data_IF_471722073644
#
_entry.id   IF_471722073644
#
_cell.length_a   1.000
_cell.length_b   1.000
_cell.length_c   1.000
_cell.angle_alpha   90.00
_cell.angle_beta   90.00
_cell.angle_gamma   90.00
#
_symmetry.space_group_name_H-M   'P 1'
#
loop_
_entity.id
_entity.type
_entity.pdbx_description
1 polymer ?
#
# COMPACT_ATOMS: atom_id res chain seq x y z
N UNK A 1 -4.67 7.01 -11.64
CA UNK A 1 -3.62 5.70 -11.76
C UNK A 1 -4.37 4.64 -10.27
N UNK A 2 -3.79 4.68 -9.21
CA UNK A 2 -4.67 3.35 -7.84
C UNK A 2 -5.83 3.31 -8.20
N UNK A 3 -6.92 4.23 -8.72
CA UNK A 3 -7.85 4.13 -8.62
C UNK A 3 -8.28 3.00 -9.77
N UNK A 4 -7.74 3.39 -11.13
CA UNK A 4 -8.02 2.84 -12.43
C UNK A 4 -7.39 1.24 -11.68
N UNK A 5 -6.27 1.25 -11.71
CA UNK A 5 -6.15 -0.47 -11.26
C UNK A 5 -6.54 -0.76 -10.39
N UNK A 6 -7.38 -0.43 -9.27
CA UNK A 6 -8.44 -1.34 -8.47
C UNK A 6 -9.55 -1.34 -9.17
N UNK A 7 -10.50 -0.54 -10.35
CA UNK A 7 -11.59 -0.87 -11.00
C UNK A 7 -10.99 -2.13 -11.99
N UNK A 8 -9.98 -1.80 -12.70
CA UNK A 8 -9.41 -3.19 -13.66
C UNK A 8 -8.54 -4.40 -13.01
N UNK A 9 -8.62 -4.27 -12.14
CA UNK A 9 -7.60 -5.46 -11.60
C UNK A 9 -8.55 -6.27 -10.03
N UNK A 10 -8.21 -7.39 -10.36
CA UNK A 10 -8.68 -7.98 -9.02
C UNK A 10 -7.82 -7.78 -7.92
N UNK A 11 -7.83 -7.86 -6.39
CA UNK A 11 -7.06 -7.55 -5.39
C UNK A 11 -5.65 -8.51 -5.29
N UNK A 12 -5.17 -9.27 -5.67
CA UNK A 12 -3.81 -9.81 -5.94
C UNK A 12 -3.02 -9.28 -7.37
N UNK A 13 -3.56 -8.98 -8.29
CA UNK A 13 -3.32 -8.08 -9.48
C UNK A 13 -2.98 -6.50 -9.17
N UNK A 14 -4.02 -6.22 -8.01
CA UNK A 14 -3.71 -4.87 -7.65
C UNK A 14 -2.78 -4.93 -7.08
N UNK A 15 -2.54 -5.61 -5.90
CA UNK A 15 -1.28 -5.32 -5.21
C UNK A 15 -0.25 -5.39 -5.96
N UNK A 16 0.07 -6.03 -7.10
CA UNK A 16 1.39 -6.33 -7.34
C UNK A 16 1.80 -4.59 -8.31
N UNK A 17 0.28 -4.12 -8.43
CA UNK A 17 0.47 -2.52 -9.37
C UNK A 17 0.79 -1.57 -8.25
N UNK A 18 0.28 -1.63 -7.33
CA UNK A 18 0.76 -0.30 -6.54
C UNK A 18 1.61 -0.76 -5.38
N UNK A 19 2.71 -1.59 -5.47
CA UNK A 19 4.06 -1.72 -4.45
C UNK A 19 4.66 -0.68 -4.49
N UNK A 20 5.16 -0.16 -5.66
CA UNK A 20 6.10 1.01 -6.30
C UNK A 20 5.62 2.31 -5.12
N UNK A 21 4.27 2.45 -5.42
CA UNK A 21 3.47 3.13 -5.13
C UNK A 21 3.49 3.77 -3.74
N UNK A 22 3.05 2.71 -2.93
CA UNK A 22 3.37 2.24 -1.39
C UNK A 22 4.68 2.72 -0.89
N UNK A 23 5.87 2.44 -1.63
CA UNK A 23 7.06 2.81 -1.04
C UNK A 23 7.24 3.96 -1.36
N UNK A 24 7.07 4.39 -2.35
CA UNK A 24 7.05 6.12 -2.54
C UNK A 24 6.27 6.93 -1.34
N UNK A 25 5.17 6.63 -0.99
CA UNK A 25 4.15 7.25 0.00
C UNK A 25 5.17 6.81 1.64
N UNK A 26 5.48 5.67 1.43
CA UNK A 26 6.35 5.75 2.90
C UNK A 26 7.47 6.76 2.66
N UNK A 27 8.38 6.83 1.95
CA UNK A 27 9.46 7.53 1.61
C UNK A 27 8.85 9.50 2.17
N UNK A 28 7.86 9.65 1.88
CA UNK A 28 7.59 11.10 1.99
C UNK A 28 6.42 11.01 2.96
N UNK A 29 6.49 9.92 3.68
CA UNK A 29 6.18 10.02 5.52
C UNK A 29 7.21 10.01 6.67
N UNK A 30 8.12 9.44 5.88
CA UNK A 30 9.55 9.25 7.01
C UNK A 30 9.60 10.56 7.74
N UNK A 31 9.71 11.66 7.79
CA UNK A 31 9.63 12.86 8.35
C UNK A 31 8.59 12.96 9.31
N UNK A 32 7.50 12.94 9.06
CA UNK A 32 5.85 12.64 9.91
C UNK A 32 5.69 11.44 10.97
N UNK A 33 6.22 10.53 10.53
CA UNK A 33 5.86 9.09 11.07
C UNK A 33 6.85 8.31 10.92
N UNK A 34 8.14 8.54 11.27
CA UNK A 34 9.70 7.80 11.60
C UNK A 34 9.73 6.90 11.91
N UNK A 35 8.75 6.48 13.48
CA UNK A 35 9.29 5.07 13.73
C UNK A 35 8.50 3.71 12.97
N UNK A 36 7.12 4.37 12.28
CA UNK A 36 6.74 3.37 11.91
C UNK A 36 6.63 3.02 10.19
N UNK A 37 7.61 3.98 9.63
CA UNK A 37 7.96 3.92 8.32
C UNK A 37 9.14 3.46 8.23
N UNK A 38 10.22 3.50 9.31
CA UNK A 38 11.35 3.46 9.44
C UNK A 38 11.07 1.83 9.53
N UNK A 39 10.74 1.46 10.52
CA UNK A 39 10.04 -0.09 10.31
C UNK A 39 9.55 -1.33 9.17
N UNK A 40 8.42 -0.02 8.64
CA UNK A 40 8.16 -1.17 7.05
C UNK A 40 9.20 -1.28 6.65
N UNK A 41 10.05 0.60 5.96
CA UNK A 41 10.92 -0.57 5.08
C UNK A 41 12.08 -1.21 6.05
N UNK A 42 12.70 -0.99 6.74
CA UNK A 42 13.81 -2.08 7.34
C UNK A 42 13.36 -3.33 8.19
N UNK A 43 12.15 -3.25 8.39
CA UNK A 43 11.78 -4.98 8.77
C UNK A 43 10.77 -5.67 7.66
N UNK A 44 11.84 -6.73 6.94
CA UNK A 44 11.50 -7.90 5.88
C UNK A 44 9.76 -8.15 6.04
N UNK A 45 9.91 -8.34 7.49
CA UNK A 45 8.62 -9.83 8.13
C UNK A 45 7.40 -8.50 8.39
N UNK A 46 7.87 -7.59 8.46
CA UNK A 46 6.82 -6.31 9.29
C UNK A 46 6.09 -6.01 7.97
N UNK A 47 7.42 -5.74 6.69
CA UNK A 47 6.42 -4.87 5.54
C UNK A 47 5.64 -6.25 4.55
N UNK A 48 5.85 -6.87 4.79
CA UNK A 48 5.79 -8.54 3.82
C UNK A 48 4.13 -8.70 4.86
N UNK A 49 4.08 -8.38 6.21
CA UNK A 49 2.54 -8.21 6.87
C UNK A 49 1.62 -7.35 6.69
N UNK A 50 1.84 -6.28 6.72
CA UNK A 50 1.73 -4.97 6.23
C UNK A 50 1.44 -4.56 5.33
N UNK A 51 1.99 -5.03 4.39
CA UNK A 51 1.81 -4.19 2.64
C UNK A 51 0.49 -5.01 2.20
N UNK A 52 -0.09 -6.32 2.25
CA UNK A 52 -1.21 -7.42 1.77
C UNK A 52 -2.46 -6.35 2.59
N UNK A 53 -2.21 -5.95 4.03
CA UNK A 53 -3.25 -5.49 4.75
C UNK A 53 -3.65 -3.85 4.13
N UNK A 54 -2.55 -3.45 4.36
CA UNK A 54 -2.96 -1.74 3.86
C UNK A 54 -3.36 -1.93 2.10
N UNK A 55 -2.92 -2.68 0.95
CA UNK A 55 -3.59 -2.48 -0.06
C UNK A 55 -4.80 -3.54 -0.23
N UNK A 56 -5.17 -4.33 0.95
CA UNK A 56 -6.67 -4.58 0.48
C UNK A 56 -8.04 -3.55 1.32
N UNK A 57 -7.22 -2.96 2.28
CA UNK A 57 -7.96 -1.91 2.73
C UNK A 57 -8.25 -0.77 1.69
N UNK A 58 -7.34 -0.28 0.73
CA UNK A 58 -7.16 0.53 0.09
C UNK A 58 -7.95 0.52 -1.29
N UNK A 59 -8.18 -0.63 -1.65
CA UNK A 59 -8.51 -1.64 -2.68
C UNK A 59 -10.14 -1.60 -2.14
N UNK A 60 -10.64 -2.15 -0.93
CA UNK A 60 -11.81 -1.98 -0.05
C UNK A 60 -12.53 -0.49 -0.73
N UNK A 61 -11.19 0.53 0.12
CA UNK A 61 -12.41 1.92 0.66
C UNK A 61 -13.07 2.14 -1.41
N UNK A 62 -11.72 1.77 -2.36
CA UNK A 62 -11.85 2.53 -3.85
C UNK A 62 -13.54 1.92 -4.07
N UNK A 63 -13.75 0.21 -3.63
CA UNK A 63 -15.13 -0.12 -3.88
C UNK A 63 -15.99 0.48 -3.37
N UNK A 64 -16.22 0.38 -2.36
CA UNK A 64 -17.18 1.13 -1.33
C UNK A 64 -17.69 2.33 -1.94
N UNK A 65 -16.71 3.54 -2.27
CA UNK A 65 -16.98 4.60 -2.65
C UNK A 65 -17.41 4.87 -3.97
N UNK A 66 -17.19 4.15 -4.96
CA UNK A 66 -17.46 3.80 -6.63
C UNK A 66 -18.65 2.61 -6.89
#
# INVERSE_FOLDING_TARGET
QVIDTAKANPLDKFQLGIKQIIADLMIQRLGENDQIVSRYMEDAEFQNTAFPLLAQAIFESIRERT
#
